data_IF_693339626545
#
_entry.id   IF_693339626545
#
_cell.length_a   1.000
_cell.length_b   1.000
_cell.length_c   1.000
_cell.angle_alpha   90.00
_cell.angle_beta   90.00
_cell.angle_gamma   90.00
#
_symmetry.space_group_name_H-M   'P 1'
#
loop_
_entity.id
_entity.type
_entity.pdbx_description
1 polymer ?
#
# COMPACT_ATOMS: atom_id res chain seq x y z
N UNK A 1 4.02 -6.26 -28.16
CA UNK A 1 4.14 -6.52 -26.85
C UNK A 1 5.63 -6.88 -25.89
N UNK A 2 6.38 -7.28 -26.92
CA UNK A 2 7.45 -7.63 -26.62
C UNK A 2 8.56 -6.56 -25.79
N UNK A 3 8.19 -5.39 -27.00
CA UNK A 3 9.07 -4.03 -26.41
C UNK A 3 8.91 -3.72 -25.16
N UNK A 4 7.67 -3.51 -24.14
CA UNK A 4 7.28 -2.59 -23.31
C UNK A 4 7.76 -3.91 -22.26
N UNK A 5 7.60 -4.67 -21.99
CA UNK A 5 8.12 -5.55 -21.18
C UNK A 5 9.53 -5.47 -20.98
N UNK A 6 10.62 -5.02 -22.06
CA UNK A 6 12.00 -4.89 -22.42
C UNK A 6 12.33 -3.39 -21.53
N UNK A 7 11.55 -2.51 -21.90
CA UNK A 7 11.48 -1.14 -21.46
C UNK A 7 11.34 -1.11 -19.95
N UNK A 8 10.46 -1.75 -19.42
CA UNK A 8 10.48 -1.94 -17.87
C UNK A 8 11.56 -2.82 -17.42
N UNK A 9 12.44 -3.52 -17.87
CA UNK A 9 13.86 -4.33 -16.97
C UNK A 9 14.31 -3.47 -17.34
N UNK A 10 14.71 -2.42 -17.85
CA UNK A 10 15.82 -1.17 -17.53
C UNK A 10 15.40 -0.19 -17.25
N UNK A 11 13.73 0.07 -16.80
CA UNK A 11 13.91 1.22 -15.87
C UNK A 11 13.50 0.54 -14.31
N UNK A 12 14.65 0.45 -13.64
CA UNK A 12 15.44 0.46 -12.27
C UNK A 12 15.42 -0.94 -11.70
N UNK A 13 16.61 -1.14 -10.59
CA UNK A 13 17.52 0.11 -9.88
C UNK A 13 18.41 -0.20 -9.37
N UNK A 14 19.11 1.58 -9.73
CA UNK A 14 19.99 2.04 -8.23
C UNK A 14 20.10 1.20 -6.99
N UNK A 15 19.19 -0.58 -6.69
CA UNK A 15 19.15 -0.59 -5.26
C UNK A 15 20.35 -2.09 -5.53
N UNK A 16 20.48 -2.43 -6.65
CA UNK A 16 21.37 -3.34 -6.09
C UNK A 16 22.37 -2.77 -6.92
N UNK A 17 23.34 -1.76 -7.20
CA UNK A 17 24.43 -1.25 -7.95
C UNK A 17 25.32 -0.84 -6.37
N UNK A 18 24.71 -1.18 -5.09
CA UNK A 18 25.26 -0.97 -3.78
C UNK A 18 26.03 -2.27 -3.39
N UNK A 19 25.69 -3.48 -3.90
CA UNK A 19 26.28 -4.55 -3.71
C UNK A 19 27.85 -4.44 -3.75
N UNK A 20 28.82 -5.63 -3.26
CA UNK A 20 29.99 -5.08 -3.25
C UNK A 20 30.80 -5.77 -4.59
N UNK A 21 29.81 -6.52 -5.25
CA UNK A 21 30.37 -7.34 -6.81
C UNK A 21 29.13 -6.81 -7.40
N UNK A 22 29.67 -7.37 -8.82
CA UNK A 22 28.67 -7.01 -10.10
C UNK A 22 27.72 -8.31 -10.12
N UNK A 23 26.35 -8.08 -9.95
CA UNK A 23 24.90 -9.14 -10.41
C UNK A 23 24.26 -9.39 -11.59
N UNK A 24 24.39 -10.50 -11.92
CA UNK A 24 23.74 -10.51 -13.69
C UNK A 24 22.48 -11.22 -13.04
N UNK A 25 21.23 -10.74 -13.31
CA UNK A 25 19.72 -10.31 -12.89
C UNK A 25 19.04 -10.86 -14.54
N UNK A 26 18.53 -12.37 -14.30
CA UNK A 26 17.66 -12.68 -15.39
C UNK A 26 16.41 -12.78 -15.06
N UNK A 27 15.29 -12.86 -15.00
CA UNK A 27 14.10 -12.99 -15.02
C UNK A 27 13.13 -13.86 -15.89
N UNK A 28 12.76 -14.98 -15.16
CA UNK A 28 11.89 -15.90 -15.87
C UNK A 28 10.21 -16.21 -15.01
N UNK A 29 9.76 -16.33 -16.18
CA UNK A 29 8.30 -16.30 -16.07
C UNK A 29 7.87 -18.13 -15.27
N UNK A 30 7.67 -17.80 -14.38
CA UNK A 30 7.42 -19.21 -13.16
C UNK A 30 6.26 -19.29 -12.52
N UNK A 31 5.76 -20.37 -11.99
CA UNK A 31 4.22 -20.27 -10.64
C UNK A 31 4.95 -19.57 -9.66
N UNK A 32 4.27 -18.55 -9.06
CA UNK A 32 4.67 -18.18 -7.65
C UNK A 32 4.33 -18.57 -6.46
N UNK A 33 5.48 -19.17 -5.93
CA UNK A 33 5.23 -20.37 -4.70
C UNK A 33 4.96 -19.46 -3.46
N UNK A 34 5.85 -18.30 -3.35
CA UNK A 34 5.52 -17.73 -2.23
C UNK A 34 4.94 -15.99 -2.12
N UNK A 35 4.82 -15.10 -1.63
CA UNK A 35 4.27 -13.98 -1.48
C UNK A 35 4.46 -12.75 -2.26
N UNK A 36 4.63 -12.45 -3.44
CA UNK A 36 5.71 -11.12 -3.90
C UNK A 36 5.37 -10.11 -3.07
N UNK A 37 6.40 -8.88 -3.16
CA UNK A 37 6.23 -7.96 -2.57
C UNK A 37 4.98 -6.76 -3.07
N UNK A 38 4.31 -7.00 -4.73
CA UNK A 38 3.19 -6.37 -4.45
C UNK A 38 1.66 -6.98 -4.10
N UNK A 39 1.61 -8.44 -4.04
CA UNK A 39 0.97 -8.87 -2.97
C UNK A 39 1.25 -8.91 -1.52
N UNK A 40 2.06 -8.37 -0.89
CA UNK A 40 2.32 -8.09 -0.08
C UNK A 40 2.02 -6.73 0.43
N UNK A 41 2.41 -5.61 -0.80
CA UNK A 41 1.53 -4.41 -0.12
C UNK A 41 0.22 -4.35 -0.52
N UNK A 42 -0.02 -4.62 -1.58
CA UNK A 42 -1.79 -5.16 -1.33
C UNK A 42 -2.42 -5.67 -0.08
N UNK A 43 -1.88 -7.03 0.33
CA UNK A 43 -2.45 -7.20 1.80
C UNK A 43 -2.30 -6.17 2.80
N UNK A 44 -0.93 -5.78 3.06
CA UNK A 44 -0.68 -4.57 4.21
C UNK A 44 -1.88 -3.64 3.55
N UNK A 45 -2.65 -2.96 2.82
CA UNK A 45 -3.55 -1.75 2.25
C UNK A 45 -4.26 -2.21 3.09
N UNK A 46 -5.31 -3.50 2.61
CA UNK A 46 -6.46 -4.41 2.99
C UNK A 46 -6.29 -4.30 4.44
N UNK A 47 -5.91 -5.03 5.27
CA UNK A 47 -5.51 -5.66 6.49
C UNK A 47 -5.80 -3.73 7.25
N UNK A 48 -5.02 -2.46 6.85
CA UNK A 48 -4.55 -1.54 7.69
C UNK A 48 -6.17 -0.82 6.94
N UNK A 49 -7.07 -0.92 5.82
CA UNK A 49 -8.18 -0.55 5.80
C UNK A 49 -9.78 -0.77 6.56
N UNK A 50 -9.50 -2.15 6.91
CA UNK A 50 -9.95 -2.90 8.02
C UNK A 50 -10.16 -2.33 9.37
N UNK A 51 -8.86 -2.00 9.49
CA UNK A 51 -8.65 -1.92 11.10
C UNK A 51 -9.06 -0.21 11.05
N UNK A 52 -8.88 0.85 10.26
CA UNK A 52 -9.11 1.85 10.22
C UNK A 52 -10.88 1.86 10.09
N UNK A 53 -11.30 0.87 9.54
CA UNK A 53 -13.21 0.55 9.29
C UNK A 53 -13.58 0.21 10.42
N UNK A 54 -13.04 -0.69 11.23
CA UNK A 54 -13.19 -0.97 12.59
C UNK A 54 -13.13 0.16 13.63
N UNK A 55 -12.23 0.70 13.95
CA UNK A 55 -11.45 1.67 14.75
C UNK A 55 -12.91 2.85 14.56
N UNK A 56 -13.35 3.01 13.24
CA UNK A 56 -14.44 4.29 12.85
C UNK A 56 -16.11 3.72 13.74
N UNK A 57 -15.80 2.32 13.42
CA UNK A 57 -17.18 1.65 13.83
C UNK A 57 -17.15 1.62 15.62
N UNK A 58 -16.04 1.79 16.22
CA UNK A 58 -16.10 1.70 18.02
C UNK A 58 -15.60 3.22 18.18
N UNK A 59 -15.59 4.36 17.31
CA UNK A 59 -15.68 5.48 17.75
C UNK A 59 -17.24 6.06 18.24
N UNK A 60 -16.94 6.09 19.42
CA UNK A 60 -18.71 6.87 19.98
C UNK A 60 -18.92 8.13 19.44
N UNK A 61 -18.39 8.65 18.37
CA UNK A 61 -18.28 10.14 18.24
C UNK A 61 -19.34 9.83 16.36
N UNK A 62 -18.92 8.60 15.61
CA UNK A 62 -19.72 8.11 14.69
C UNK A 62 -20.98 7.29 15.46
N UNK A 63 -20.59 6.32 15.85
CA UNK A 63 -22.24 5.89 16.82
C UNK A 63 -23.02 6.72 17.00
N UNK A 64 -23.16 8.05 17.28
CA UNK A 64 -23.81 9.24 18.15
C UNK A 64 -24.42 9.68 16.32
N UNK A 65 -23.84 9.85 15.77
CA UNK A 65 -24.37 10.85 14.37
C UNK A 65 -24.89 9.59 13.44
N UNK A 66 -24.61 7.93 13.47
CA UNK A 66 -25.70 7.31 13.55
C UNK A 66 -26.90 7.25 13.60
N UNK A 67 -26.80 7.51 15.30
CA UNK A 67 -28.35 7.25 16.03
C UNK A 67 -28.75 8.53 15.88
N UNK A 68 -28.54 9.98 15.65
CA UNK A 68 -29.27 11.13 16.15
C UNK A 68 -29.22 11.68 14.50
N UNK A 69 -28.91 11.22 13.87
CA UNK A 69 -28.57 11.69 11.94
C UNK A 69 -29.06 10.52 10.66
N UNK A 70 -29.23 9.67 11.75
CA UNK A 70 -29.81 7.75 10.71
C UNK A 70 -28.48 7.97 9.64
N UNK A 71 -27.54 8.44 10.42
CA UNK A 71 -26.04 8.69 8.76
C UNK A 71 -25.72 7.27 8.70
N UNK A 72 -24.54 6.90 8.11
CA UNK A 72 -24.66 5.95 7.33
C UNK A 72 -22.94 5.57 7.11
N UNK A 73 -22.25 5.43 7.90
CA UNK A 73 -20.77 4.74 7.43
C UNK A 73 -20.36 4.45 6.08
N UNK A 74 -19.59 5.01 4.95
CA UNK A 74 -19.62 4.77 3.83
C UNK A 74 -18.16 3.92 4.03
N UNK A 75 -17.41 2.53 4.11
CA UNK A 75 -16.49 1.92 4.19
C UNK A 75 -15.36 1.82 3.66
N UNK A 76 -15.95 1.68 2.21
CA UNK A 76 -15.06 1.76 1.23
C UNK A 76 -14.52 3.31 1.16
N UNK A 77 -14.89 4.03 1.28
CA UNK A 77 -13.97 5.42 1.30
C UNK A 77 -13.36 5.79 2.40
N UNK A 78 -13.16 4.96 3.60
CA UNK A 78 -12.17 4.96 5.20
C UNK A 78 -10.60 4.78 4.37
N UNK A 79 -10.13 5.91 4.54
CA UNK A 79 -8.47 5.76 4.50
C UNK A 79 -7.92 5.73 5.92
N UNK A 80 -7.10 4.87 5.86
CA UNK A 80 -6.25 4.73 6.97
C UNK A 80 -5.15 5.81 7.24
N UNK A 81 -5.25 6.72 8.11
CA UNK A 81 -4.14 7.33 8.72
C UNK A 81 -3.20 6.95 9.26
N UNK A 82 -2.30 6.01 8.22
CA UNK A 82 -1.11 5.81 8.80
C UNK A 82 -0.11 6.82 9.26
N UNK A 83 0.79 7.79 9.99
CA UNK A 83 1.88 8.47 9.70
C UNK A 83 2.89 7.88 8.69
N UNK A 84 2.10 8.14 7.25
CA UNK A 84 3.53 8.04 6.17
C UNK A 84 4.47 8.79 6.25
N UNK A 85 5.80 8.00 6.16
CA UNK A 85 7.48 8.71 6.86
C UNK A 85 7.64 9.08 5.41
N UNK A 86 7.52 10.73 5.51
CA UNK A 86 7.29 11.35 4.31
C UNK A 86 6.11 12.62 4.05
N UNK A 87 5.06 12.77 4.63
CA UNK A 87 4.19 13.74 4.83
C UNK A 87 4.22 14.48 5.91
N UNK A 88 4.77 13.61 7.15
CA UNK A 88 4.92 15.14 7.98
C UNK A 88 6.01 16.30 8.20
N UNK A 89 6.69 16.61 6.92
CA UNK A 89 7.78 17.32 6.49
C UNK A 89 6.99 19.15 5.93
N UNK A 90 6.07 18.78 5.20
CA UNK A 90 5.92 19.48 4.03
C UNK A 90 4.52 20.22 4.71
N UNK A 91 3.79 20.23 5.88
CA UNK A 91 3.29 21.03 6.31
C UNK A 91 3.45 22.07 7.75
N UNK A 92 4.80 22.05 8.13
CA UNK A 92 5.15 23.11 8.90
C UNK A 92 6.06 24.31 7.95
N UNK A 93 5.12 25.17 7.71
CA UNK A 93 5.66 26.59 6.88
C UNK A 93 4.00 27.76 7.82
#
# INVERSE_FOLDING_TARGET
MAQALSDYLHRQPRALSNLEAPVVVSIQLAPVSAETPQLHRLRMRAERQAAAVQAMREDPLVKALEERFGATLLEETVIPIDNMPGESEANSK
#
